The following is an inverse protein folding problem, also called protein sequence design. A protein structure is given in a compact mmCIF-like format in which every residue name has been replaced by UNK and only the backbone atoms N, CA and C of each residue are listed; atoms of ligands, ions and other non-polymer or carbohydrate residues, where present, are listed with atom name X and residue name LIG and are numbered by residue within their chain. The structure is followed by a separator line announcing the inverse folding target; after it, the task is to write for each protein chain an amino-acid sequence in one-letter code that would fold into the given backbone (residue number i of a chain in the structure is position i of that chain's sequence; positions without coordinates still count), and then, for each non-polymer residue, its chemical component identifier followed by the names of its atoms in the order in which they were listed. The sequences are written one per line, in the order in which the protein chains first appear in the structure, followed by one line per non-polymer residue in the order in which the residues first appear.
data_IF_420531217984
#
_entry.id   IF_420531217984
#
_cell.length_a   1.000
_cell.length_b   1.000
_cell.length_c   1.000
_cell.angle_alpha   90.00
_cell.angle_beta   90.00
_cell.angle_gamma   90.00
#
_symmetry.space_group_name_H-M   'P 1'
#
loop_
_entity.id
_entity.type
_entity.pdbx_description
1 polymer ?
#
# COMPACT_ATOMS: atom_id res chain seq x y z
N UNK A 1 -1.73 -12.39 23.56
CA UNK A 1 -2.64 -13.20 22.62
C UNK A 1 -1.89 -13.52 21.54
N UNK A 2 -1.58 -14.83 21.66
CA UNK A 2 -0.36 -15.40 20.77
C UNK A 2 -1.18 -15.38 19.37
N UNK A 3 -2.30 -16.10 19.71
CA UNK A 3 -3.58 -16.04 18.60
C UNK A 3 -3.45 -14.90 17.56
N UNK A 4 -3.57 -13.62 18.15
CA UNK A 4 -4.16 -12.49 17.25
C UNK A 4 -3.27 -12.12 16.09
N UNK A 5 -2.65 -11.88 15.14
CA UNK A 5 -2.05 -10.76 14.43
C UNK A 5 -2.71 -10.29 13.12
N UNK A 6 -2.01 -9.45 12.74
CA UNK A 6 -2.22 -8.42 12.01
C UNK A 6 -1.13 -8.37 10.70
N UNK A 7 -1.53 -9.37 9.54
CA UNK A 7 -0.24 -9.22 8.59
C UNK A 7 -1.03 -9.31 7.34
N UNK A 8 -0.46 -8.67 6.28
CA UNK A 8 -0.83 -8.34 4.81
C UNK A 8 0.21 -8.32 3.70
N UNK A 9 -0.17 -9.30 3.24
CA UNK A 9 0.99 -9.42 1.99
C UNK A 9 0.20 -9.03 0.76
N UNK A 10 0.79 -8.03 -0.21
CA UNK A 10 -0.14 -7.81 -1.31
C UNK A 10 1.23 -7.53 -2.88
N UNK A 11 0.43 -7.90 -3.94
CA UNK A 11 1.60 -7.49 -5.00
C UNK A 11 0.52 -7.05 -5.94
N UNK A 12 0.86 -6.07 -6.54
CA UNK A 12 -0.17 -5.38 -7.40
C UNK A 12 0.87 -4.17 -8.30
N UNK A 13 -0.21 -3.45 -8.92
CA UNK A 13 0.47 -2.42 -9.65
C UNK A 13 0.24 -0.94 -8.97
N UNK A 14 1.65 -0.11 -8.97
CA UNK A 14 1.51 1.62 -8.78
C UNK A 14 0.61 2.19 -9.37
N UNK A 15 -0.55 2.93 -8.88
CA UNK A 15 -1.53 3.38 -9.56
C UNK A 15 -1.12 4.90 -9.47
N UNK A 16 -0.49 5.47 -8.35
CA UNK A 16 -0.05 7.00 -8.20
C UNK A 16 1.40 6.98 -7.57
N UNK A 17 1.83 8.37 -8.14
CA UNK A 17 3.08 8.03 -7.26
C UNK A 17 3.23 8.31 -6.03
N UNK A 18 4.45 7.84 -5.01
CA UNK A 18 3.96 8.49 -3.73
C UNK A 18 4.13 10.07 -3.84
N UNK A 19 3.20 10.54 -3.10
CA UNK A 19 2.76 11.52 -2.15
C UNK A 19 3.25 11.47 -0.37
N UNK A 20 3.90 12.66 0.18
CA UNK A 20 4.45 12.94 1.33
C UNK A 20 2.79 13.28 1.98
N UNK A 21 2.58 11.89 3.58
CA UNK A 21 1.10 12.39 3.84
C UNK A 21 1.51 12.87 5.24
N UNK A 22 2.64 12.60 6.11
CA UNK A 22 2.33 12.71 7.33
C UNK A 22 3.92 13.02 7.85
N UNK A 23 4.49 13.82 8.80
CA UNK A 23 5.43 13.49 9.53
C UNK A 23 5.29 13.05 11.21
N UNK A 24 6.29 11.99 11.53
CA UNK A 24 5.93 11.79 12.92
C UNK A 24 7.44 10.88 13.41
N UNK A 25 7.50 11.45 14.58
CA UNK A 25 8.97 11.46 15.55
C UNK A 25 9.97 11.35 13.98
N UNK A 26 9.96 12.76 13.60
CA UNK A 26 11.10 12.93 12.59
C UNK A 26 11.12 12.25 11.26
N UNK A 27 10.18 11.33 10.88
CA UNK A 27 10.01 10.33 10.03
C UNK A 27 8.81 10.42 8.81
N UNK A 28 9.00 11.11 7.66
CA UNK A 28 8.00 11.67 6.39
C UNK A 28 7.69 10.18 6.13
N UNK A 29 6.44 9.98 6.03
CA UNK A 29 5.69 8.67 5.29
C UNK A 29 4.59 8.90 4.55
N UNK A 30 4.77 8.53 3.35
CA UNK A 30 4.23 8.69 2.26
C UNK A 30 3.15 7.64 1.85
N UNK A 31 1.85 8.00 0.86
CA UNK A 31 1.03 7.27 0.46
C UNK A 31 1.42 7.17 -0.77
N UNK A 32 0.42 6.01 -1.43
CA UNK A 32 0.37 6.08 -2.53
C UNK A 32 -0.98 4.66 -2.61
N UNK A 33 -1.40 5.19 -4.17
CA UNK A 33 -2.53 3.79 -4.05
C UNK A 33 -1.82 2.71 -4.77
N UNK A 34 -2.14 1.50 -4.57
CA UNK A 34 -1.80 0.34 -4.98
C UNK A 34 -3.33 -0.47 -5.49
N UNK A 35 -3.15 -1.39 -6.90
CA UNK A 35 -4.28 -1.92 -7.88
C UNK A 35 -3.90 -3.46 -7.52
N UNK A 36 -4.95 -4.05 -6.88
CA UNK A 36 -4.46 -5.35 -6.40
C UNK A 36 -5.32 -6.30 -7.08
N UNK A 37 -5.44 -7.23 -8.16
CA UNK A 37 -5.66 -8.12 -8.76
C UNK A 37 -6.66 -8.76 -7.80
N UNK A 38 -8.22 -8.85 -8.35
CA UNK A 38 -8.50 -10.16 -8.27
C UNK A 38 -8.68 -11.51 -9.22
N UNK A 39 -9.31 -12.32 -8.45
CA UNK A 39 -9.50 -13.40 -9.73
C UNK A 39 -10.07 -13.04 -10.39
N UNK A 40 -10.99 -12.40 -10.37
CA UNK A 40 -12.46 -12.16 -11.10
C UNK A 40 -11.98 -11.44 -12.12
N UNK A 41 -11.12 -10.71 -12.17
CA UNK A 41 -10.44 -9.84 -13.32
C UNK A 41 -10.24 -8.23 -12.84
N UNK A 42 -11.34 -8.48 -11.58
CA UNK A 42 -11.12 -6.58 -10.93
C UNK A 42 -10.07 -6.58 -10.10
N UNK A 43 -10.00 -5.34 -10.17
CA UNK A 43 -8.66 -4.70 -9.56
C UNK A 43 -9.57 -4.12 -7.73
N UNK A 44 -9.13 -4.10 -6.79
CA UNK A 44 -9.05 -3.49 -5.61
C UNK A 44 -8.14 -2.32 -5.53
N UNK A 45 -8.23 -0.80 -5.04
CA UNK A 45 -7.45 -0.14 -4.75
C UNK A 45 -7.28 0.25 -3.79
N UNK A 46 -6.06 0.52 -3.35
CA UNK A 46 -6.52 0.54 -1.94
C UNK A 46 -5.02 1.20 -1.29
N UNK A 47 -4.76 2.19 -0.21
CA UNK A 47 -3.95 3.41 -0.09
C UNK A 47 -2.84 2.18 0.82
N UNK A 48 -1.85 3.17 0.75
CA UNK A 48 -0.19 1.70 1.45
C UNK A 48 0.08 3.60 1.61
N UNK A 49 0.60 3.10 2.91
CA UNK A 49 1.11 4.38 3.85
C UNK A 49 2.41 3.21 3.76
N UNK A 50 3.89 4.14 3.59
CA UNK A 50 5.07 3.40 3.70
C UNK A 50 6.15 4.92 4.41
N UNK A 51 6.60 4.46 5.15
CA UNK A 51 8.32 5.62 5.41
C UNK A 51 9.20 5.37 4.24
N UNK A 52 9.38 6.62 4.39
CA UNK A 52 10.48 7.36 2.89
C UNK A 52 11.83 6.54 3.05
N UNK A 53 12.16 6.13 3.87
CA UNK A 53 13.47 5.10 4.09
C UNK A 53 13.54 3.63 3.40
N UNK A 54 12.07 3.31 3.61
CA UNK A 54 11.20 2.35 2.42
C UNK A 54 11.21 2.20 1.05
N UNK A 55 11.04 3.28 0.61
CA UNK A 55 10.75 3.82 -1.10
C UNK A 55 11.86 3.42 -2.02
N UNK A 56 11.32 2.65 -2.64
CA UNK A 56 12.71 2.81 -3.96
C UNK A 56 12.36 3.74 -4.64
N UNK A 57 13.68 4.27 -4.43
CA UNK A 57 13.60 5.32 -5.83
C UNK A 57 13.23 5.53 -6.89
N UNK A 58 13.62 4.23 -7.84
CA UNK A 58 13.10 4.22 -9.29
C UNK A 58 11.56 3.69 -9.59
N UNK A 59 10.96 3.40 -8.39
CA UNK A 59 9.22 3.32 -8.36
C UNK A 59 8.66 3.98 -9.35
N UNK A 60 7.67 3.92 -9.58
CA UNK A 60 6.63 4.39 -10.93
C UNK A 60 5.58 4.29 -10.90
N UNK A 61 4.80 4.84 -11.39
CA UNK A 61 3.57 4.52 -11.67
C UNK A 61 3.66 3.54 -13.17
N UNK A 62 2.20 2.23 -12.53
CA UNK A 62 2.46 0.71 -13.58
C UNK A 62 3.51 -0.05 -13.19
N UNK A 63 4.71 -0.05 -12.11
CA UNK A 63 5.43 -0.72 -11.42
C UNK A 63 4.42 -1.40 -10.80
N UNK A 64 4.95 -2.90 -10.94
CA UNK A 64 4.48 -3.84 -9.69
C UNK A 64 5.43 -4.09 -8.77
N UNK A 65 4.92 -3.98 -7.38
CA UNK A 65 5.46 -3.94 -6.62
C UNK A 65 4.20 -5.06 -5.14
N UNK A 66 5.56 -5.65 -4.26
CA UNK A 66 5.26 -6.45 -3.20
C UNK A 66 5.05 -5.53 -1.84
N UNK A 67 4.06 -5.84 -1.41
CA UNK A 67 4.09 -5.00 -0.26
C UNK A 67 3.75 -5.97 1.06
N UNK A 68 4.64 -6.22 2.30
CA UNK A 68 3.97 -6.59 3.43
C UNK A 68 3.88 -5.52 4.34
N UNK A 69 3.01 -5.46 5.07
CA UNK A 69 2.64 -4.93 6.64
C UNK A 69 1.62 -5.40 6.98
N UNK A 70 0.64 -4.56 7.73
CA UNK A 70 -0.35 -4.29 8.77
C UNK A 70 -1.54 -3.54 7.71
N UNK A 71 -2.95 -4.28 8.27
CA UNK A 71 -3.90 -3.61 8.00
C UNK A 71 -3.83 -2.69 9.23
N UNK A 72 -4.46 -0.88 8.44
CA UNK A 72 -4.64 0.14 9.64
C UNK A 72 -5.94 1.04 9.60
N UNK A 73 -6.55 0.77 10.56
CA UNK A 73 -8.21 1.94 10.23
C UNK A 73 -7.62 3.14 11.02
N UNK A 74 -8.50 4.25 10.14
CA UNK A 74 -8.03 5.51 10.34
C UNK A 74 -9.92 6.26 10.34
N UNK A 75 -9.84 7.35 11.85
CA UNK A 75 -11.12 7.86 11.79
C UNK A 75 -10.92 9.51 10.77
N UNK A 76 -11.81 9.42 10.05
CA UNK A 76 -11.85 10.70 9.35
C UNK A 76 -12.91 11.67 9.99
N UNK A 77 -12.21 12.12 10.56
CA UNK A 77 -13.58 13.36 11.37
C UNK A 77 -13.40 14.90 10.03
N UNK A 78 -13.83 14.48 8.99
CA UNK A 78 -13.94 15.63 8.34
C UNK A 78 -15.72 16.13 8.25
N UNK A 79 -15.88 17.69 8.80
CA UNK A 79 -17.43 18.11 8.44
C UNK A 79 -18.22 17.23 9.34
N UNK A 80 -18.81 16.51 8.47
CA UNK A 80 -20.36 15.87 8.92
C UNK A 80 -20.38 14.45 9.06
N UNK A 81 -19.69 13.84 10.52
CA UNK A 81 -19.73 13.04 10.70
C UNK A 81 -18.22 11.74 10.75
N UNK A 82 -18.45 10.45 10.36
CA UNK A 82 -16.85 10.15 10.66
C UNK A 82 -16.91 9.21 9.44
N UNK A 83 -15.43 9.07 8.81
CA UNK A 83 -15.82 7.72 8.15
C UNK A 83 -14.38 7.01 8.42
N UNK A 84 -14.29 5.88 8.40
CA UNK A 84 -13.26 5.02 8.69
C UNK A 84 -12.70 4.78 7.17
N UNK A 85 -11.75 4.80 7.26
CA UNK A 85 -10.58 3.85 6.11
C UNK A 85 -9.51 3.78 6.48
N UNK A 86 -9.64 2.94 5.76
CA UNK A 86 -8.45 1.60 5.84
C UNK A 86 -6.86 1.88 5.15
N UNK A 87 -6.56 1.21 5.78
CA UNK A 87 -5.04 1.54 4.76
C UNK A 87 -4.13 0.13 4.95
N UNK A 88 -3.34 -0.10 3.88
CA UNK A 88 -1.92 -0.75 4.36
C UNK A 88 -0.92 -0.12 4.99
N UNK A 89 -0.29 -0.30 6.10
CA UNK A 89 0.99 0.44 6.49
C UNK A 89 1.98 -0.88 6.07
N UNK A 90 2.81 -0.27 5.39
CA UNK A 90 3.72 -1.32 4.73
C UNK A 90 4.95 -1.21 6.20
N UNK A 91 5.38 -2.72 5.92
CA UNK A 91 6.88 -2.60 6.92
C UNK A 91 7.97 -2.95 5.67
N UNK A 92 7.59 -3.40 4.59
CA UNK A 92 8.35 -3.48 3.35
C UNK A 92 7.80 -3.82 2.04
N UNK A 93 8.43 -2.80 1.09
CA UNK A 93 8.41 -3.18 -0.25
C UNK A 93 9.07 -3.03 -1.14
N UNK A 94 9.16 -3.64 -2.55
CA UNK A 94 9.98 -4.51 -2.91
C UNK A 94 8.98 -4.14 -4.17
N UNK A 95 10.12 -3.51 -5.27
CA UNK A 95 10.12 -3.63 -6.88
C UNK A 95 10.20 -4.88 -7.30
N UNK A 96 9.27 -5.65 -7.97
CA UNK A 96 9.34 -6.45 -8.97
C UNK A 96 9.76 -6.35 -10.53
N UNK A 97 10.95 -6.13 -11.12
CA UNK A 97 11.35 -5.69 -12.22
C UNK A 97 11.15 -6.84 -13.18
N UNK A 98 10.73 -5.93 -14.46
CA UNK A 98 10.43 -6.46 -15.56
C UNK A 98 8.87 -7.33 -14.97
N UNK A 99 8.16 -7.29 -13.97
CA UNK A 99 6.89 -8.19 -14.02
C UNK A 99 5.79 -7.10 -14.38
N UNK A 100 4.96 -8.14 -14.99
CA UNK A 100 3.74 -7.36 -15.64
C UNK A 100 2.83 -7.82 -14.37
N UNK A 101 1.63 -7.03 -14.18
CA UNK A 101 0.35 -7.36 -13.49
C UNK A 101 -0.27 -8.25 -14.12
N UNK A 102 -0.61 -8.31 -15.83
CA UNK A 102 -0.99 -9.34 -16.31
C UNK A 102 -0.91 -10.41 -16.61
N UNK A 103 0.64 -10.67 -16.41
CA UNK A 103 1.18 -12.04 -16.53
C UNK A 103 1.76 -12.46 -15.17
N UNK A 104 1.60 -11.87 -14.10
CA UNK A 104 2.12 -12.60 -12.77
C UNK A 104 0.88 -12.72 -11.75
N UNK A 105 0.59 -13.47 -11.15
CA UNK A 105 -0.40 -13.99 -10.34
C UNK A 105 0.59 -14.00 -8.79
N UNK A 106 0.48 -12.86 -7.94
CA UNK A 106 0.56 -12.53 -7.02
C UNK A 106 0.07 -13.56 -5.77
N UNK A 107 0.21 -14.42 -5.12
CA UNK A 107 -0.25 -15.01 -4.88
C UNK A 107 0.06 -15.26 -2.67
#
# INVERSE_FOLDING_TARGET
MEDCYNRVELCGEVLTLPEPSHTNHGETFYRFMLAVPRLSGQSDELPVLVRQSLLPEEMREGDTVSVTGQLRSFNNRSGQGRRLILSVFARNLALTPGASPVNRICL
#
